data_IF_814233960861
#
_entry.id   IF_814233960861
#
_cell.length_a   1.000
_cell.length_b   1.000
_cell.length_c   1.000
_cell.angle_alpha   90.00
_cell.angle_beta   90.00
_cell.angle_gamma   90.00
#
_symmetry.space_group_name_H-M   'P 1'
#
loop_
_entity.id
_entity.type
_entity.pdbx_description
1 polymer ?
#
# COMPACT_ATOMS: atom_id res chain seq x y z
N UNK A 1 -69.38 -6.88 65.16
CA UNK A 1 -69.28 -7.78 63.72
C UNK A 1 -68.91 -6.64 62.58
N UNK A 2 -68.08 -6.69 61.75
CA UNK A 2 -66.93 -7.66 61.27
C UNK A 2 -65.55 -5.90 61.61
N UNK A 3 -64.73 -6.26 62.11
CA UNK A 3 -63.34 -7.31 62.00
C UNK A 3 -62.73 -6.45 60.35
N UNK A 4 -61.76 -6.01 60.23
CA UNK A 4 -60.96 -4.74 59.45
C UNK A 4 -60.01 -6.18 58.82
N UNK A 5 -59.84 -6.33 57.70
CA UNK A 5 -58.69 -7.01 57.18
C UNK A 5 -57.56 -6.16 56.83
N UNK A 6 -56.27 -6.30 56.94
CA UNK A 6 -54.99 -5.72 57.06
C UNK A 6 -54.15 -5.42 55.92
N UNK A 7 -53.85 -4.42 55.76
CA UNK A 7 -53.01 -3.61 54.17
C UNK A 7 -51.84 -4.22 54.50
N UNK A 8 -51.23 -5.43 54.61
CA UNK A 8 -49.88 -6.06 54.52
C UNK A 8 -49.87 -6.75 53.66
N UNK A 9 -51.12 -7.32 52.79
CA UNK A 9 -50.78 -7.87 52.21
C UNK A 9 -50.41 -7.38 50.24
N UNK A 10 -50.42 -6.43 50.24
CA UNK A 10 -50.43 -5.71 48.96
C UNK A 10 -49.10 -5.17 48.56
N UNK A 11 -48.51 -4.96 49.49
CA UNK A 11 -47.23 -4.59 49.56
C UNK A 11 -46.04 -5.58 49.48
N UNK A 12 -46.17 -6.90 49.71
CA UNK A 12 -45.43 -7.73 49.30
C UNK A 12 -45.49 -8.29 47.82
N UNK A 13 -47.02 -8.82 46.84
CA UNK A 13 -47.27 -8.43 45.90
C UNK A 13 -46.25 -7.95 44.55
N UNK A 14 -45.96 -6.04 45.02
CA UNK A 14 -45.53 -5.48 44.65
C UNK A 14 -43.68 -5.72 44.49
N UNK A 15 -43.15 -6.10 45.43
CA UNK A 15 -41.77 -6.45 45.66
C UNK A 15 -41.26 -7.47 44.79
N UNK A 16 -42.26 -8.76 45.00
CA UNK A 16 -42.02 -9.97 43.72
C UNK A 16 -41.88 -9.78 42.31
N UNK A 17 -42.85 -8.85 41.94
CA UNK A 17 -42.63 -8.34 40.68
C UNK A 17 -41.88 -7.35 40.05
N UNK A 18 -41.02 -6.75 40.73
CA UNK A 18 -39.56 -6.37 40.65
C UNK A 18 -38.29 -6.48 40.88
N UNK A 19 -38.18 -7.67 41.80
CA UNK A 19 -37.38 -9.04 41.89
C UNK A 19 -37.40 -10.01 40.57
N UNK A 20 -38.29 -10.29 39.85
CA UNK A 20 -38.73 -11.05 38.51
C UNK A 20 -37.75 -10.30 37.76
N UNK A 21 -37.99 -8.86 37.26
CA UNK A 21 -37.65 -8.50 36.15
C UNK A 21 -35.81 -7.88 36.16
N UNK A 22 -35.46 -7.78 37.07
CA UNK A 22 -33.90 -8.24 37.14
C UNK A 22 -33.50 -9.06 36.71
N UNK A 23 -33.74 -10.21 36.40
CA UNK A 23 -33.11 -11.71 35.84
C UNK A 23 -33.38 -11.94 34.52
N UNK A 24 -33.19 -10.95 33.29
CA UNK A 24 -33.68 -11.13 32.24
C UNK A 24 -32.51 -10.03 31.53
N UNK A 25 -31.56 -9.07 32.67
CA UNK A 25 -30.12 -8.53 31.91
C UNK A 25 -29.92 -10.02 31.07
N UNK A 26 -29.82 -10.32 29.71
CA UNK A 26 -29.59 -11.46 28.53
C UNK A 26 -27.74 -10.92 28.67
N UNK A 27 -27.47 -11.81 29.26
CA UNK A 27 -25.83 -12.37 29.38
C UNK A 27 -25.69 -12.34 28.08
N UNK A 28 -25.09 -12.16 27.14
CA UNK A 28 -25.16 -11.85 25.60
C UNK A 28 -23.98 -13.69 25.89
N UNK A 29 -25.03 -13.96 24.24
CA UNK A 29 -23.66 -15.57 24.90
C UNK A 29 -22.61 -14.81 24.85
N UNK A 30 -21.08 -15.79 25.38
CA UNK A 30 -19.99 -15.55 25.17
C UNK A 30 -19.67 -15.55 23.65
N UNK A 31 -18.98 -14.47 22.80
CA UNK A 31 -18.67 -14.19 21.70
C UNK A 31 -18.02 -15.85 21.56
N UNK A 32 -18.35 -16.96 20.70
CA UNK A 32 -17.79 -17.96 20.79
C UNK A 32 -16.31 -17.38 19.72
N UNK A 33 -15.54 -18.25 20.75
CA UNK A 33 -13.72 -18.16 20.10
C UNK A 33 -14.10 -18.30 18.71
N UNK A 34 -13.32 -17.30 17.96
CA UNK A 34 -13.13 -17.53 16.02
C UNK A 34 -12.23 -18.96 16.25
N UNK A 35 -12.25 -19.52 15.36
CA UNK A 35 -11.31 -20.70 15.45
C UNK A 35 -9.81 -20.21 14.90
N UNK A 36 -9.10 -20.44 14.98
CA UNK A 36 -7.69 -20.13 14.19
C UNK A 36 -7.70 -20.57 12.87
N UNK A 37 -7.54 -19.85 11.92
CA UNK A 37 -7.05 -19.83 10.81
C UNK A 37 -5.91 -19.36 10.07
N UNK A 38 -5.64 -19.20 8.68
CA UNK A 38 -4.54 -18.27 7.74
C UNK A 38 -5.15 -18.09 6.61
N UNK A 39 -4.08 -17.14 6.07
CA UNK A 39 -4.15 -16.76 4.80
C UNK A 39 -3.18 -16.30 4.41
N UNK A 40 -3.33 -16.36 2.66
CA UNK A 40 -1.64 -16.77 2.37
C UNK A 40 -1.49 -14.93 1.29
N UNK A 41 -0.56 -14.72 1.01
CA UNK A 41 -0.50 -13.11 0.68
C UNK A 41 1.18 -13.81 -0.83
N UNK A 42 0.96 -13.37 -1.50
CA UNK A 42 1.63 -13.39 -2.98
C UNK A 42 1.60 -12.06 -3.59
N UNK A 43 3.29 -12.07 -4.39
CA UNK A 43 3.56 -10.35 -5.17
C UNK A 43 4.13 -11.09 -6.04
N UNK A 44 4.02 -10.71 -7.58
CA UNK A 44 4.85 -10.99 -8.09
C UNK A 44 5.62 -12.45 -8.52
N UNK A 45 4.23 -13.35 -8.82
CA UNK A 45 4.79 -14.94 -8.67
C UNK A 45 4.67 -15.25 -10.29
N UNK A 46 4.33 -14.33 -11.23
CA UNK A 46 4.52 -14.49 -12.51
C UNK A 46 5.30 -13.75 -13.08
N UNK A 47 6.39 -13.64 -13.13
CA UNK A 47 7.46 -13.12 -14.07
C UNK A 47 7.70 -12.92 -15.68
N UNK A 48 7.56 -14.30 -16.02
CA UNK A 48 7.44 -14.69 -17.24
C UNK A 48 6.53 -15.62 -17.71
N UNK A 49 6.27 -15.95 -18.67
CA UNK A 49 4.92 -16.79 -19.77
C UNK A 49 5.44 -17.89 -18.65
N UNK A 50 6.97 -18.10 -18.99
CA UNK A 50 7.00 -19.92 -17.95
C UNK A 50 7.37 -20.31 -16.63
N UNK A 51 6.66 -19.32 -15.76
CA UNK A 51 6.58 -19.45 -14.37
C UNK A 51 4.77 -19.43 -14.39
N UNK A 52 4.24 -19.62 -15.33
CA UNK A 52 2.57 -20.11 -15.48
C UNK A 52 2.32 -21.40 -14.33
N UNK A 53 2.81 -22.18 -15.30
CA UNK A 53 2.89 -23.76 -14.26
C UNK A 53 3.49 -23.61 -12.82
N UNK A 54 4.41 -22.89 -12.72
CA UNK A 54 5.08 -22.72 -10.90
C UNK A 54 3.86 -21.90 -10.04
N UNK A 55 3.03 -20.84 -10.96
CA UNK A 55 2.02 -20.31 -9.95
C UNK A 55 0.91 -20.99 -10.11
N UNK A 56 0.43 -21.66 -10.41
CA UNK A 56 -0.71 -22.52 -10.50
C UNK A 56 0.00 -23.30 -9.75
N UNK A 57 0.65 -24.20 -9.96
CA UNK A 57 1.02 -25.50 -8.33
C UNK A 57 1.49 -24.90 -7.45
N UNK A 58 2.14 -23.14 -7.18
CA UNK A 58 1.89 -22.55 -6.25
C UNK A 58 0.32 -21.88 -5.58
N UNK A 59 -0.25 -21.82 -5.87
CA UNK A 59 -1.76 -21.64 -5.39
C UNK A 59 -2.62 -23.11 -5.15
N UNK A 60 -1.98 -23.93 -5.71
CA UNK A 60 -2.57 -25.45 -5.15
C UNK A 60 -1.80 -25.54 -4.32
N UNK A 61 -0.90 -25.99 -3.82
CA UNK A 61 0.49 -25.61 -2.57
C UNK A 61 -0.65 -25.21 -1.46
N UNK A 62 -1.10 -23.73 -1.82
CA UNK A 62 -1.95 -23.05 -1.02
C UNK A 62 -2.82 -23.85 -0.58
N UNK A 63 -3.94 -23.87 -1.36
CA UNK A 63 -5.14 -24.44 -1.25
C UNK A 63 -5.16 -26.03 -0.67
N UNK A 64 -3.80 -26.79 -0.34
CA UNK A 64 -4.21 -27.69 0.47
C UNK A 64 -3.59 -27.62 1.67
N UNK A 65 -3.46 -26.20 2.70
CA UNK A 65 -3.08 -25.73 3.80
C UNK A 65 -4.88 -25.97 4.68
N UNK A 66 -3.93 -26.06 5.72
CA UNK A 66 -5.26 -26.65 6.73
C UNK A 66 -5.51 -25.01 7.10
N UNK A 67 -7.49 -25.09 7.49
CA UNK A 67 -7.64 -23.44 7.56
C UNK A 67 -7.30 -22.52 6.96
N UNK A 68 -6.88 -22.89 6.01
CA UNK A 68 -6.74 -21.55 4.78
C UNK A 68 -7.86 -20.97 4.54
N UNK A 69 -8.35 -19.56 4.42
CA UNK A 69 -9.31 -18.93 4.63
C UNK A 69 -9.40 -18.03 2.99
N UNK A 70 -8.68 -17.81 2.74
CA UNK A 70 -8.31 -16.93 1.33
C UNK A 70 -7.04 -16.78 0.90
N UNK A 71 -6.56 -16.06 -0.15
CA UNK A 71 -5.20 -15.88 -0.79
C UNK A 71 -5.66 -14.33 -0.75
N UNK A 72 -4.16 -13.30 -0.88
CA UNK A 72 -4.12 -11.93 -1.26
C UNK A 72 -3.46 -12.04 -2.42
N UNK A 73 -3.24 -12.04 -4.06
CA UNK A 73 -2.50 -11.83 -4.77
C UNK A 73 -1.82 -10.05 -4.97
N UNK A 74 -1.32 -9.49 -4.57
CA UNK A 74 -0.98 -8.19 -3.75
C UNK A 74 0.09 -7.59 -4.88
N UNK A 75 -0.34 -7.79 -6.43
CA UNK A 75 0.36 -6.84 -7.43
C UNK A 75 1.24 -7.70 -8.43
N UNK A 76 1.33 -7.26 -9.60
CA UNK A 76 2.32 -8.03 -10.58
C UNK A 76 2.03 -9.46 -10.80
N UNK A 77 0.86 -9.50 -11.29
CA UNK A 77 0.46 -10.52 -12.25
C UNK A 77 0.73 -10.50 -13.43
N UNK A 78 2.01 -9.80 -13.81
CA UNK A 78 2.72 -9.95 -15.29
C UNK A 78 4.26 -9.42 -14.57
N UNK A 79 5.62 -9.56 -15.38
CA UNK A 79 6.50 -9.06 -15.74
C UNK A 79 6.89 -7.07 -16.05
N UNK A 80 7.34 -6.66 -15.67
CA UNK A 80 8.26 -5.51 -16.32
C UNK A 80 8.12 -5.88 -17.76
N UNK A 81 8.78 -7.05 -18.39
CA UNK A 81 9.22 -7.12 -19.33
C UNK A 81 8.40 -7.34 -20.35
N UNK A 82 6.78 -7.76 -19.85
CA UNK A 82 5.94 -8.01 -20.55
C UNK A 82 4.71 -6.75 -21.08
N UNK A 83 4.32 -7.14 -22.22
CA UNK A 83 3.52 -5.96 -22.75
C UNK A 83 2.14 -6.49 -22.57
N UNK A 84 1.24 -5.12 -21.92
CA UNK A 84 -0.12 -5.12 -21.21
C UNK A 84 -1.11 -5.88 -22.04
N UNK A 85 -0.99 -6.79 -23.15
CA UNK A 85 -2.17 -7.02 -24.08
C UNK A 85 -3.01 -7.93 -23.05
N UNK A 86 -4.28 -7.53 -23.84
CA UNK A 86 -5.44 -8.14 -23.54
C UNK A 86 -5.58 -9.72 -23.16
N UNK A 87 -4.73 -10.37 -24.16
CA UNK A 87 -4.40 -12.08 -23.89
C UNK A 87 -3.83 -12.68 -22.87
N UNK A 88 -2.46 -11.74 -22.31
CA UNK A 88 -2.03 -11.94 -21.23
C UNK A 88 -2.83 -11.88 -19.90
N UNK A 89 -3.43 -10.71 -19.28
CA UNK A 89 -4.76 -10.65 -18.52
C UNK A 89 -5.99 -11.83 -18.79
N UNK A 90 -6.48 -11.92 -19.70
CA UNK A 90 -6.81 -13.52 -19.54
C UNK A 90 -6.45 -14.81 -19.55
N UNK A 91 -5.76 -14.97 -19.92
CA UNK A 91 -4.60 -16.20 -19.64
C UNK A 91 -4.64 -15.94 -18.39
N UNK A 92 -4.17 -15.43 -17.48
CA UNK A 92 -3.66 -14.90 -15.93
C UNK A 92 -4.78 -14.80 -15.45
N UNK A 93 -6.00 -13.93 -15.37
CA UNK A 93 -7.04 -14.12 -15.23
C UNK A 93 -7.32 -16.19 -14.62
N UNK A 94 -7.31 -16.46 -15.59
CA UNK A 94 -8.22 -18.08 -15.71
C UNK A 94 -6.87 -18.47 -15.14
N UNK A 95 -5.96 -18.10 -14.27
CA UNK A 95 -4.85 -19.02 -13.35
C UNK A 95 -5.49 -18.54 -12.11
N UNK A 96 -5.92 -17.25 -11.65
CA UNK A 96 -6.58 -16.95 -10.50
C UNK A 96 -7.88 -17.25 -10.52
N UNK A 97 -8.66 -17.18 -11.52
CA UNK A 97 -9.92 -17.77 -11.37
C UNK A 97 -10.08 -19.50 -11.06
N UNK A 98 -8.93 -20.21 -11.40
CA UNK A 98 -8.98 -21.58 -10.96
C UNK A 98 -8.08 -22.01 -9.50
N UNK A 99 -8.10 -20.47 -8.25
CA UNK A 99 -7.69 -20.92 -7.42
C UNK A 99 -9.07 -21.61 -6.50
N UNK A 100 -8.48 -22.78 -5.66
CA UNK A 100 -9.68 -23.40 -5.15
C UNK A 100 -9.98 -22.80 -3.51
N UNK A 101 -9.32 -21.28 -3.44
CA UNK A 101 -9.91 -20.78 -2.34
C UNK A 101 -9.88 -19.40 -2.90
N UNK A 102 -11.01 -18.80 -1.72
CA UNK A 102 -11.11 -17.37 -2.21
C UNK A 102 -9.56 -16.27 -2.31
N UNK A 103 -10.13 -15.49 -3.74
CA UNK A 103 -8.62 -14.75 -4.24
C UNK A 103 -8.88 -13.43 -4.03
N UNK A 104 -8.07 -12.36 -3.32
CA UNK A 104 -7.85 -11.10 -3.30
C UNK A 104 -7.08 -10.44 -4.25
N UNK A 105 -7.36 -10.25 -5.37
CA UNK A 105 -6.59 -9.32 -6.47
C UNK A 105 -6.03 -7.70 -6.28
N UNK A 106 -4.73 -7.45 -6.33
CA UNK A 106 -4.77 -6.19 -5.83
C UNK A 106 -3.58 -5.98 -6.92
N UNK A 107 -4.03 -4.71 -8.02
CA UNK A 107 -3.39 -4.18 -9.29
C UNK A 107 -2.09 -3.81 -8.29
N UNK A 108 -1.05 -4.13 -9.13
CA UNK A 108 0.51 -3.54 -9.04
C UNK A 108 1.26 -2.72 -10.02
N UNK A 109 2.19 -2.24 -9.75
CA UNK A 109 3.31 -1.54 -10.53
C UNK A 109 3.16 -2.03 -12.22
N UNK A 110 3.84 -3.25 -12.35
CA UNK A 110 3.76 -4.08 -13.68
C UNK A 110 2.73 -4.06 -14.50
N UNK A 111 1.40 -4.50 -13.52
CA UNK A 111 -0.04 -4.40 -14.11
C UNK A 111 -0.51 -3.47 -14.72
N UNK A 112 0.01 -1.94 -14.81
CA UNK A 112 -1.25 -1.10 -15.28
C UNK A 112 -0.34 -0.06 -15.85
N UNK A 113 1.13 0.45 -14.56
CA UNK A 113 1.87 1.89 -14.53
C UNK A 113 2.91 1.18 -15.72
N UNK A 114 3.96 0.03 -16.01
CA UNK A 114 4.77 -0.15 -16.23
C UNK A 114 3.76 -0.68 -17.78
N UNK A 115 2.95 -0.34 -18.19
CA UNK A 115 2.64 -1.04 -19.94
C UNK A 115 2.65 0.52 -20.57
N UNK A 116 3.30 1.47 -20.15
CA UNK A 116 3.75 2.71 -20.99
C UNK A 116 5.15 2.90 -21.80
N UNK A 117 5.68 1.86 -20.44
CA UNK A 117 6.89 1.74 -21.54
C UNK A 117 7.00 1.10 -22.94
N UNK A 118 8.40 1.23 -23.30
CA UNK A 118 8.37 0.13 -24.39
C UNK A 118 8.39 -1.30 -24.39
N UNK A 119 8.72 -1.69 -23.50
CA UNK A 119 8.43 -3.29 -22.99
C UNK A 119 6.99 -3.63 -22.71
N UNK A 120 6.47 -2.63 -21.75
CA UNK A 120 4.66 -2.22 -21.78
C UNK A 120 4.28 -2.42 -22.57
N UNK A 121 4.45 -1.94 -24.00
CA UNK A 121 4.12 -2.11 -25.45
C UNK A 121 3.49 -1.00 -25.06
N UNK A 122 3.76 0.29 -24.40
CA UNK A 122 3.37 1.47 -24.79
C UNK A 122 1.90 2.17 -24.42
N UNK A 123 1.47 1.23 -24.14
CA UNK A 123 -0.38 1.64 -23.38
C UNK A 123 -0.26 2.88 -22.62
N UNK A 124 -1.62 3.49 -22.51
CA UNK A 124 -2.00 4.55 -21.64
C UNK A 124 -2.21 3.73 -20.02
N UNK A 125 -1.67 3.90 -18.72
CA UNK A 125 -1.10 3.52 -17.79
C UNK A 125 -3.11 3.17 -17.04
N UNK A 126 -3.61 4.64 -17.27
CA UNK A 126 -5.03 4.71 -16.84
C UNK A 126 -6.12 3.69 -17.35
N UNK A 127 -5.91 3.63 -19.07
CA UNK A 127 -6.56 2.85 -19.56
C UNK A 127 -6.64 1.27 -19.24
N UNK A 128 -4.90 1.30 -19.44
CA UNK A 128 -4.69 -0.63 -18.76
C UNK A 128 -5.49 -0.56 -17.32
N UNK A 129 -5.26 0.45 -16.47
CA UNK A 129 -5.99 0.33 -14.88
C UNK A 129 -7.54 -0.23 -15.01
N UNK A 130 -8.64 0.53 -16.68
CA UNK A 130 -9.76 0.10 -16.05
C UNK A 130 -9.63 -0.81 -17.14
N UNK A 131 -9.14 -1.53 -17.98
CA UNK A 131 -9.23 -2.46 -18.46
C UNK A 131 -9.12 -4.11 -17.25
N UNK A 132 -8.10 -4.25 -16.47
CA UNK A 132 -8.19 -4.79 -15.21
C UNK A 132 -9.57 -4.62 -14.07
N UNK A 133 -10.06 -3.26 -13.99
CA UNK A 133 -11.54 -3.03 -13.54
C UNK A 133 -12.40 -3.49 -14.26
N UNK A 134 -12.49 -3.54 -15.58
CA UNK A 134 -13.90 -4.17 -16.28
C UNK A 134 -13.86 -5.64 -16.06
N UNK A 135 -12.46 -6.26 -16.12
CA UNK A 135 -12.04 -7.98 -16.57
C UNK A 135 -11.84 -8.00 -15.38
N UNK A 136 -10.61 -8.49 -14.76
CA UNK A 136 -10.11 -9.23 -13.18
C UNK A 136 -10.88 -8.81 -12.16
N UNK A 137 -11.64 -7.31 -11.83
CA UNK A 137 -11.84 -7.10 -11.07
C UNK A 137 -14.00 -6.78 -11.04
N UNK A 138 -13.87 -6.80 -12.37
CA UNK A 138 -15.53 -6.93 -12.49
C UNK A 138 -16.42 -7.70 -11.11
N UNK A 139 -17.61 -7.51 -10.62
CA UNK A 139 -17.91 -8.35 -10.05
C UNK A 139 -18.58 -9.31 -10.57
N UNK A 140 -18.08 -10.82 -9.95
CA UNK A 140 -18.30 -12.29 -10.03
C UNK A 140 -19.71 -12.06 -9.96
N UNK A 141 -20.13 -13.65 -10.69
CA UNK A 141 -21.74 -13.62 -9.96
C UNK A 141 -22.37 -13.59 -8.69
N UNK A 142 -23.08 -14.07 -8.60
CA UNK A 142 -24.03 -14.07 -7.12
C UNK A 142 -22.73 -15.31 -6.19
N UNK A 143 -22.24 -14.99 -4.96
CA UNK A 143 -21.38 -15.28 -4.13
C UNK A 143 -22.27 -17.30 -3.72
N UNK A 144 -21.50 -18.02 -4.05
CA UNK A 144 -21.39 -19.30 -3.72
C UNK A 144 -21.80 -19.77 -2.38
N UNK A 145 -22.55 -20.56 -1.87
CA UNK A 145 -22.42 -20.98 -0.56
C UNK A 145 -21.24 -21.29 0.01
N UNK A 146 -20.16 -20.02 0.81
CA UNK A 146 -18.56 -19.83 1.26
C UNK A 146 -17.89 -19.09 0.42
N UNK A 147 -18.25 -18.47 -0.13
CA UNK A 147 -17.62 -17.13 -1.04
C UNK A 147 -16.71 -16.46 0.48
N UNK A 148 -15.63 -15.66 -0.06
CA UNK A 148 -15.36 -14.76 0.94
C UNK A 148 -16.63 -13.59 0.38
N UNK A 149 -17.18 -12.67 1.51
CA UNK A 149 -17.85 -11.33 1.68
C UNK A 149 -17.40 -10.30 1.48
N UNK A 150 -16.99 -9.95 0.05
CA UNK A 150 -16.26 -8.74 -0.02
C UNK A 150 -17.00 -7.26 -0.48
N UNK A 151 -16.89 -6.48 0.76
CA UNK A 151 -17.46 -5.40 -0.35
C UNK A 151 -16.84 -4.38 -0.84
N UNK A 152 -17.15 -3.90 -2.00
CA UNK A 152 -16.16 -3.19 -2.95
C UNK A 152 -16.35 -1.22 -2.44
N UNK A 153 -15.08 -0.61 -3.08
CA UNK A 153 -14.94 0.85 -2.51
C UNK A 153 -16.33 1.46 -3.51
N UNK A 154 -16.35 0.88 -5.11
CA UNK A 154 -17.27 1.02 -5.71
C UNK A 154 -18.75 0.72 -5.68
N UNK A 155 -19.36 0.41 -4.50
CA UNK A 155 -20.83 0.32 -3.83
C UNK A 155 -21.33 1.60 -3.23
N UNK A 156 -19.73 2.69 -3.39
CA UNK A 156 -20.05 4.15 -2.51
C UNK A 156 -20.32 4.67 -3.96
N UNK A 157 -21.19 5.32 -4.25
CA UNK A 157 -21.58 6.27 -5.24
C UNK A 157 -20.56 7.43 -5.73
N UNK A 158 -19.95 7.61 -4.62
CA UNK A 158 -18.86 8.85 -5.48
C UNK A 158 -17.60 8.24 -6.02
N UNK A 159 -16.95 6.60 -5.27
CA UNK A 159 -16.07 6.04 -5.64
C UNK A 159 -16.32 4.72 -6.69
N UNK A 160 -17.59 5.05 -7.62
CA UNK A 160 -18.11 3.96 -8.41
C UNK A 160 -16.70 3.07 -9.56
N UNK A 161 -16.01 4.40 -9.63
CA UNK A 161 -14.60 3.79 -10.41
C UNK A 161 -13.35 2.78 -9.61
N UNK A 162 -13.52 3.11 -8.17
CA UNK A 162 -12.40 2.52 -7.59
C UNK A 162 -12.84 1.06 -7.21
N UNK A 163 -12.87 -0.18 -8.63
CA UNK A 163 -13.04 -1.59 -7.81
C UNK A 163 -12.18 -2.01 -7.38
N UNK A 164 -11.11 -1.93 -7.56
CA UNK A 164 -9.79 -2.55 -7.19
C UNK A 164 -9.54 -2.71 -4.96
N UNK A 165 -10.09 -1.09 -5.15
CA UNK A 165 -10.51 -1.17 -3.41
C UNK A 165 -11.27 -2.03 -2.79
N UNK A 166 -10.95 -2.89 -1.97
CA UNK A 166 -12.21 -3.89 -1.06
C UNK A 166 -11.95 -3.77 0.47
N UNK A 167 -13.13 -4.45 0.82
CA UNK A 167 -12.89 -4.78 1.98
C UNK A 167 -13.40 -5.76 2.59
N UNK A 168 -13.54 -6.72 3.75
CA UNK A 168 -14.15 -7.63 4.27
C UNK A 168 -13.99 -8.08 5.55
N UNK A 169 -14.89 -8.87 6.16
CA UNK A 169 -14.11 -9.22 7.66
C UNK A 169 -14.65 -10.82 7.71
N UNK A 170 -13.50 -11.65 8.57
CA UNK A 170 -13.63 -12.44 8.95
C UNK A 170 -13.71 -12.72 10.36
N UNK A 171 -14.42 -13.38 10.85
CA UNK A 171 -14.53 -13.26 12.29
C UNK A 171 -14.43 -11.46 13.22
N UNK A 172 -13.54 -11.63 13.75
CA UNK A 172 -13.33 -10.16 14.32
C UNK A 172 -12.44 -9.54 13.68
N UNK A 173 -11.47 -9.72 12.78
CA UNK A 173 -10.57 -8.77 12.04
C UNK A 173 -11.08 -8.66 10.87
N UNK A 174 -11.05 -7.17 10.28
CA UNK A 174 -11.50 -6.41 9.21
C UNK A 174 -9.83 -6.37 8.29
N UNK A 175 -10.15 -6.49 7.00
CA UNK A 175 -9.25 -6.93 5.99
C UNK A 175 -9.76 -5.53 5.04
N UNK A 176 -8.72 -5.25 4.32
CA UNK A 176 -8.71 -3.65 3.15
C UNK A 176 -7.23 -4.05 2.82
N UNK A 177 -8.18 -3.68 0.65
CA UNK A 177 -7.25 -4.07 0.10
C UNK A 177 -7.45 -2.70 -0.48
N UNK A 178 -5.46 -2.09 -1.30
CA UNK A 178 -5.48 -0.79 -2.07
C UNK A 178 -5.45 -0.95 -2.96
N UNK A 179 -5.52 -0.09 -4.17
CA UNK A 179 -4.47 -0.03 -5.21
C UNK A 179 -3.74 0.88 -4.62
N UNK A 180 -2.43 0.69 -4.29
CA UNK A 180 -1.53 1.69 -3.87
C UNK A 180 0.09 1.37 -4.21
N UNK A 181 -0.07 1.18 -6.17
CA UNK A 181 1.48 0.33 -6.42
C UNK A 181 2.84 1.26 -5.96
N UNK A 182 4.13 0.51 -6.69
CA UNK A 182 5.28 1.34 -6.21
C UNK A 182 5.36 1.23 -8.08
N UNK A 183 6.81 2.14 -8.19
CA UNK A 183 7.14 2.80 -7.53
C UNK A 183 6.72 4.16 -6.66
N UNK A 184 6.67 4.88 -5.84
CA UNK A 184 6.31 5.75 -5.31
C UNK A 184 4.49 6.44 -5.68
N UNK A 185 3.65 5.17 -5.56
CA UNK A 185 2.07 5.12 -5.75
C UNK A 185 2.34 5.86 -6.98
N UNK A 186 2.78 6.29 -8.04
CA UNK A 186 2.55 6.64 -9.44
C UNK A 186 2.22 7.97 -9.92
N UNK A 187 2.99 8.53 -8.51
CA UNK A 187 3.38 10.31 -8.51
C UNK A 187 4.00 10.80 -9.76
N UNK A 188 3.84 11.50 -10.17
CA UNK A 188 4.45 12.34 -11.72
C UNK A 188 4.67 13.52 -11.02
N UNK A 189 6.05 13.28 -11.94
CA UNK A 189 6.89 15.11 -11.37
C UNK A 189 6.47 15.82 -12.76
N UNK A 190 5.15 16.07 -12.89
CA UNK A 190 4.64 16.19 -14.50
C UNK A 190 3.87 17.64 -14.35
N UNK A 191 3.97 18.64 -14.23
CA UNK A 191 2.77 19.83 -13.89
C UNK A 191 1.17 19.43 -14.23
N UNK A 192 0.73 19.33 -13.23
CA UNK A 192 -0.90 19.09 -13.73
C UNK A 192 -1.51 17.57 -14.56
N UNK A 193 -0.62 16.74 -14.70
CA UNK A 193 -0.72 15.15 -15.26
C UNK A 193 -1.35 14.26 -14.00
N UNK A 194 -1.17 14.60 -12.65
CA UNK A 194 -1.35 13.73 -11.81
C UNK A 194 -2.81 13.56 -11.25
N UNK A 195 -3.86 13.79 -12.25
CA UNK A 195 -5.60 13.29 -12.06
C UNK A 195 -5.32 12.73 -11.48
N UNK A 196 -5.12 11.04 -12.22
CA UNK A 196 -5.37 9.60 -11.60
C UNK A 196 -4.87 9.35 -10.11
N UNK A 197 -3.74 9.89 -10.10
CA UNK A 197 -2.95 10.02 -8.35
C UNK A 197 -3.57 10.67 -7.59
N UNK A 198 -4.10 12.17 -7.76
CA UNK A 198 -5.12 13.19 -7.25
C UNK A 198 -6.11 12.53 -6.62
N UNK A 199 -7.17 11.63 -7.36
CA UNK A 199 -8.04 11.04 -7.02
C UNK A 199 -8.36 9.83 -6.46
N UNK A 200 -7.27 9.07 -6.74
CA UNK A 200 -6.94 7.80 -6.23
C UNK A 200 -6.75 7.82 -5.00
N UNK A 201 -5.74 8.84 -4.20
CA UNK A 201 -5.20 9.44 -3.03
C UNK A 201 -6.29 9.20 -2.14
N UNK A 202 -7.34 10.31 -2.51
CA UNK A 202 -8.59 10.75 -2.23
C UNK A 202 -9.56 9.02 -2.01
N UNK A 203 -9.69 8.37 -2.68
CA UNK A 203 -10.46 7.23 -2.55
C UNK A 203 -10.04 6.50 -1.38
N UNK A 204 -8.56 6.05 -1.65
CA UNK A 204 -7.94 5.19 -0.70
C UNK A 204 -8.06 5.55 0.74
N UNK A 205 -7.91 7.14 0.64
CA UNK A 205 -8.06 7.60 1.78
C UNK A 205 -9.42 7.92 2.84
N UNK A 206 -10.17 8.10 1.74
CA UNK A 206 -11.92 7.85 2.68
C UNK A 206 -11.88 5.80 2.69
N UNK A 207 -11.59 4.94 2.10
CA UNK A 207 -11.51 3.42 2.12
C UNK A 207 -10.99 3.15 3.62
N UNK A 208 -9.80 3.73 3.84
CA UNK A 208 -8.87 3.31 4.91
C UNK A 208 -9.82 4.16 6.20
N UNK A 209 -9.63 5.38 6.13
CA UNK A 209 -11.06 5.80 7.31
C UNK A 209 -12.27 5.09 7.67
N UNK A 210 -12.79 4.95 6.20
CA UNK A 210 -14.33 4.04 6.82
C UNK A 210 -14.32 2.71 7.21
N UNK A 211 -12.69 2.04 6.50
CA UNK A 211 -12.50 0.41 7.29
C UNK A 211 -12.20 0.87 8.60
N UNK A 212 -11.50 1.91 9.24
CA UNK A 212 -11.30 1.66 10.38
C UNK A 212 -12.14 1.95 11.57
N UNK A 213 -13.47 3.14 10.86
CA UNK A 213 -14.27 3.55 11.69
C UNK A 213 -15.20 1.81 11.88
N UNK A 214 -15.50 1.67 10.61
CA UNK A 214 -15.79 -0.01 10.88
C UNK A 214 -15.84 -0.95 11.47
N UNK A 215 -14.45 -1.34 11.50
CA UNK A 215 -13.62 -1.89 12.80
C UNK A 215 -13.78 -1.66 14.01
N UNK A 216 -13.81 -0.02 14.55
CA UNK A 216 -13.82 0.69 15.50
C UNK A 216 -15.70 0.26 15.86
N UNK A 217 -16.55 0.33 15.26
CA UNK A 217 -18.38 0.00 15.50
C UNK A 217 -18.02 -1.62 15.67
N UNK A 218 -17.71 -2.40 14.60
CA UNK A 218 -18.10 -3.75 14.89
C UNK A 218 -17.39 -4.46 16.45
N UNK A 219 -16.16 -3.38 16.68
CA UNK A 219 -15.54 -3.72 18.22
C UNK A 219 -14.42 -5.00 17.09
N UNK A 220 -13.83 -5.15 16.20
CA UNK A 220 -12.50 -5.42 15.72
C UNK A 220 -11.44 -5.93 16.72
N UNK A 221 -11.18 -7.10 16.47
CA UNK A 221 -9.90 -7.43 17.06
C UNK A 221 -8.48 -6.66 17.05
N UNK A 222 -8.50 -6.44 15.12
CA UNK A 222 -7.50 -6.14 14.43
C UNK A 222 -8.55 -6.10 13.43
N UNK A 223 -7.15 -4.74 12.49
CA UNK A 223 -7.46 -4.25 11.18
C UNK A 223 -6.13 -4.53 10.56
N UNK A 224 -6.28 -5.03 8.44
CA UNK A 224 -5.08 -5.09 8.17
C UNK A 224 -5.18 -4.57 7.23
N UNK A 225 -4.26 -4.08 6.70
CA UNK A 225 -4.45 -3.35 5.34
C UNK A 225 -3.22 -3.57 4.64
N UNK A 226 -3.52 -3.62 3.24
CA UNK A 226 -2.50 -4.83 2.58
C UNK A 226 -2.78 -3.83 0.86
N UNK A 227 -1.33 -3.63 0.20
CA UNK A 227 -1.43 -3.12 -0.91
C UNK A 227 0.34 -3.58 -1.33
N UNK A 228 0.26 -3.30 -2.87
CA UNK A 228 1.64 -3.53 -3.12
C UNK A 228 2.78 -2.62 -3.06
N UNK A 229 2.45 -1.59 -2.88
CA UNK A 229 3.84 -0.56 -2.81
C UNK A 229 4.75 -0.63 -1.66
N UNK A 230 5.81 -0.15 -1.81
CA UNK A 230 6.50 0.10 -0.23
C UNK A 230 6.56 1.59 0.05
N UNK A 231 5.91 2.42 1.34
CA UNK A 231 5.59 3.75 1.47
C UNK A 231 6.68 4.30 1.70
N UNK A 232 7.59 3.44 2.01
CA UNK A 232 8.95 4.01 2.59
C UNK A 232 8.70 4.44 3.73
N UNK A 233 8.25 4.38 4.98
CA UNK A 233 7.85 4.70 5.91
C UNK A 233 8.68 5.79 6.78
N UNK A 234 10.10 5.27 6.46
CA UNK A 234 11.29 6.80 7.24
C UNK A 234 11.52 7.46 6.05
N UNK A 235 11.47 7.64 5.11
CA UNK A 235 11.15 8.49 4.09
C UNK A 235 9.54 9.74 4.66
N UNK A 236 9.65 10.22 5.61
CA UNK A 236 8.69 11.45 5.68
C UNK A 236 9.24 12.68 5.07
N UNK A 237 8.53 13.53 4.54
CA UNK A 237 8.49 15.13 4.05
C UNK A 237 8.14 15.29 4.88
N UNK A 238 9.37 15.92 6.13
CA UNK A 238 9.44 17.06 7.44
C UNK A 238 9.55 18.58 6.41
N UNK A 239 8.60 18.87 7.33
CA UNK A 239 8.98 19.94 6.55
C UNK A 239 9.80 21.26 7.30
N UNK A 240 10.78 21.28 6.11
CA UNK A 240 12.24 21.74 6.36
C UNK A 240 12.30 23.31 7.10
N UNK A 241 12.95 23.60 8.51
CA UNK A 241 12.25 25.14 8.68
C UNK A 241 13.79 26.01 7.88
N UNK A 242 14.41 25.52 6.79
CA UNK A 242 15.38 25.98 5.80
C UNK A 242 15.43 25.20 4.77
N UNK A 243 14.26 24.76 4.46
CA UNK A 243 13.95 24.22 2.75
C UNK A 243 14.82 25.16 1.86
N UNK A 244 15.26 26.79 1.93
CA UNK A 244 15.63 27.39 1.25
C UNK A 244 17.28 27.45 0.97
N UNK A 245 17.81 26.79 1.78
CA UNK A 245 19.29 26.22 2.50
C UNK A 245 19.95 25.63 1.57
N UNK A 246 18.82 24.36 0.72
CA UNK A 246 19.36 23.58 -0.44
C UNK A 246 18.97 23.95 -1.42
N UNK A 247 19.70 24.73 -2.41
CA UNK A 247 19.41 25.24 -3.83
C UNK A 247 19.45 23.77 -4.74
N UNK A 248 20.23 22.56 -4.20
CA UNK A 248 21.03 21.57 -5.21
C UNK A 248 20.63 20.16 -5.24
N UNK A 249 19.12 20.02 -4.52
CA UNK A 249 18.76 18.65 -4.63
C UNK A 249 17.47 18.78 -5.30
N UNK A 250 16.92 18.10 -6.32
CA UNK A 250 15.46 17.69 -6.61
C UNK A 250 14.63 17.16 -5.21
N UNK A 251 13.64 18.06 -4.48
CA UNK A 251 13.12 16.86 -3.80
C UNK A 251 12.08 16.23 -3.83
N UNK A 252 12.00 14.78 -4.35
CA UNK A 252 11.17 13.73 -5.25
C UNK A 252 10.47 13.58 -4.39
N UNK A 253 8.89 14.09 -4.78
CA UNK A 253 7.79 14.06 -3.61
C UNK A 253 7.59 12.77 -3.58
N UNK A 254 7.02 12.36 -2.12
CA UNK A 254 6.68 11.59 -1.69
C UNK A 254 5.35 11.40 -1.64
N UNK A 255 5.09 10.12 -2.42
CA UNK A 255 3.64 10.06 -3.53
C UNK A 255 2.91 9.04 -1.99
N UNK A 256 2.65 8.30 -1.15
CA UNK A 256 2.95 7.64 -0.11
C UNK A 256 2.53 8.84 0.93
N UNK A 257 2.63 10.02 1.13
CA UNK A 257 2.57 10.65 2.10
C UNK A 257 1.34 11.28 2.38
N UNK A 258 0.24 11.05 1.95
CA UNK A 258 -1.30 11.29 2.32
C UNK A 258 -2.26 9.60 2.82
N UNK A 259 -0.99 8.60 2.02
CA UNK A 259 -1.24 7.19 2.78
C UNK A 259 -0.69 7.02 3.87
N UNK A 260 0.20 7.36 4.37
CA UNK A 260 0.64 7.46 5.54
C UNK A 260 0.16 8.11 6.46
N UNK A 261 -0.53 9.63 6.18
CA UNK A 261 -1.08 10.22 7.32
C UNK A 261 -3.10 9.88 7.52
N UNK A 262 -3.31 8.79 6.84
CA UNK A 262 -4.66 8.39 6.44
C UNK A 262 -4.25 7.17 7.15
N UNK A 263 -3.10 6.67 7.40
CA UNK A 263 -3.27 5.02 8.13
C UNK A 263 -2.64 5.72 9.85
N UNK A 264 -2.11 7.01 9.96
CA UNK A 264 -1.83 7.58 11.54
C UNK A 264 -3.21 8.00 11.77
N UNK A 265 -3.98 8.17 11.40
CA UNK A 265 -5.61 8.82 11.30
C UNK A 265 -6.43 7.31 11.57
N UNK A 266 -6.15 6.61 10.87
CA UNK A 266 -7.21 4.87 11.22
C UNK A 266 -6.41 4.52 12.41
N UNK A 267 -5.16 4.72 12.56
CA UNK A 267 -4.78 4.12 14.19
C UNK A 267 -5.45 5.00 15.36
N UNK A 268 -5.37 6.45 15.30
CA UNK A 268 -6.16 7.05 16.54
C UNK A 268 -7.62 7.06 16.10
N UNK A 269 -8.39 6.60 15.46
CA UNK A 269 -9.67 6.07 15.17
C UNK A 269 -10.16 4.79 15.74
N UNK A 270 -9.23 3.78 15.48
CA UNK A 270 -9.16 2.48 15.56
C UNK A 270 -8.06 1.87 16.68
N UNK A 271 -8.31 1.70 18.03
CA UNK A 271 -7.30 1.95 18.93
C UNK A 271 -6.71 0.39 18.92
N UNK A 272 -7.08 -0.54 17.99
CA UNK A 272 -6.71 -2.33 18.44
C UNK A 272 -5.44 -2.36 17.37
N UNK A 273 -4.90 -3.42 17.52
CA UNK A 273 -3.74 -3.60 16.51
C UNK A 273 -4.44 -3.48 14.88
N UNK A 274 -3.24 -2.64 14.51
CA UNK A 274 -3.02 -2.70 12.74
C UNK A 274 -2.00 -2.96 11.85
N UNK A 275 -2.13 -4.15 11.26
CA UNK A 275 -1.13 -4.73 10.40
C UNK A 275 -1.22 -3.96 8.88
N UNK A 276 -0.11 -2.86 8.64
CA UNK A 276 0.01 -2.91 6.86
C UNK A 276 0.76 -3.77 6.49
N UNK A 277 0.61 -4.67 5.41
CA UNK A 277 1.30 -5.43 4.72
C UNK A 277 1.18 -5.31 3.32
N UNK A 278 3.03 -5.11 2.73
CA UNK A 278 3.27 -4.48 1.39
C UNK A 278 4.27 -5.04 0.83
N UNK A 279 4.23 -5.91 -0.28
CA UNK A 279 5.23 -5.80 -1.55
C UNK A 279 6.54 -5.18 -1.08
N UNK A 280 7.49 -5.80 -1.09
CA UNK A 280 9.52 -5.44 -0.75
C UNK A 280 9.09 -5.19 -2.52
N UNK A 281 10.11 -4.07 -2.76
CA UNK A 281 10.76 -4.11 -4.56
C UNK A 281 11.76 -4.72 -4.14
N UNK A 282 12.89 -5.21 -3.18
CA UNK A 282 13.50 -6.10 -3.21
C UNK A 282 13.35 -7.50 -2.20
N UNK A 283 14.10 -8.43 -2.44
CA UNK A 283 14.00 -9.83 -1.36
C UNK A 283 14.34 -9.40 -0.15
N UNK A 284 13.90 -10.01 0.68
CA UNK A 284 14.30 -10.20 1.68
C UNK A 284 14.83 -11.36 2.21
N UNK A 285 15.98 -11.07 3.37
CA UNK A 285 16.48 -12.64 4.00
C UNK A 285 15.54 -13.37 5.08
N UNK A 286 14.52 -13.13 4.94
CA UNK A 286 13.33 -14.08 5.81
C UNK A 286 12.08 -14.41 5.22
N UNK A 287 12.21 -13.56 3.98
CA UNK A 287 11.25 -13.64 2.98
C UNK A 287 10.51 -12.85 3.13
N UNK A 288 10.53 -12.10 4.51
CA UNK A 288 9.65 -10.59 5.27
C UNK A 288 10.51 -10.03 6.29
N UNK A 289 9.25 -8.90 6.22
CA UNK A 289 10.33 -8.22 7.63
C UNK A 289 9.16 -7.33 8.48
N UNK A 290 9.19 -7.48 9.86
CA UNK A 290 8.36 -7.32 10.76
C UNK A 290 8.85 -5.47 11.42
N UNK A 291 8.21 -4.05 11.78
CA UNK A 291 8.88 -3.51 12.60
C UNK A 291 7.41 -2.29 12.55
N UNK A 292 7.84 -1.81 12.93
CA UNK A 292 6.83 -0.58 13.59
C UNK A 292 7.51 1.00 13.23
N UNK A 293 7.46 1.48 11.31
CA UNK A 293 8.39 2.49 11.27
C UNK A 293 7.79 3.58 10.96
N UNK A 294 5.94 3.33 11.10
CA UNK A 294 5.09 4.83 10.99
C UNK A 294 5.16 5.53 12.13
N UNK A 295 5.77 6.78 12.06
CA UNK A 295 5.99 8.38 12.93
C UNK A 295 3.96 8.72 12.35
N UNK A 296 3.40 9.92 13.12
CA UNK A 296 2.87 10.88 13.29
C UNK A 296 4.02 11.94 12.81
N UNK A 297 2.66 13.10 12.02
CA UNK A 297 3.61 14.25 11.79
C UNK A 297 4.37 15.16 12.89
N UNK A 298 4.02 15.25 14.10
CA UNK A 298 5.06 15.54 15.62
C UNK A 298 6.42 14.85 15.92
N UNK A 299 6.68 13.53 14.60
CA UNK A 299 7.27 12.57 15.13
C UNK A 299 7.53 11.63 15.86
N UNK A 300 6.43 11.77 16.63
CA UNK A 300 5.79 10.30 17.50
C UNK A 300 5.59 8.82 16.57
N UNK A 301 5.62 8.03 17.33
CA UNK A 301 6.31 6.43 17.16
C UNK A 301 4.38 6.26 17.03
N UNK A 302 3.47 5.62 16.12
CA UNK A 302 2.51 5.28 16.27
C UNK A 302 2.40 4.04 16.23
N UNK A 303 1.87 3.45 17.36
CA UNK A 303 2.74 2.23 18.53
C UNK A 303 1.54 0.73 18.04
N UNK A 304 0.28 1.26 17.63
CA UNK A 304 -0.58 0.37 17.45
C UNK A 304 -0.23 -0.26 15.85
N UNK A 305 0.38 0.58 14.75
CA UNK A 305 0.79 -0.20 13.53
C UNK A 305 1.92 -0.65 13.14
N UNK A 306 1.69 -2.01 12.91
CA UNK A 306 2.71 -2.62 12.63
C UNK A 306 2.81 -3.12 10.89
N UNK A 307 4.17 -2.67 10.47
CA UNK A 307 4.46 -3.35 8.87
C UNK A 307 4.90 -4.59 9.27
N UNK A 308 4.42 -5.06 8.01
CA UNK A 308 4.99 -6.30 7.19
C UNK A 308 5.10 -6.19 5.94
N UNK A 309 6.24 -6.27 5.55
CA UNK A 309 7.00 -6.52 4.11
C UNK A 309 7.00 -7.39 3.28
N UNK A 310 6.59 -7.56 2.71
CA UNK A 310 6.89 -9.13 1.57
C UNK A 310 7.41 -9.19 0.45
N UNK A 311 9.10 -9.72 0.72
CA UNK A 311 9.85 -10.18 -0.16
C UNK A 311 10.38 -11.46 -0.24
N UNK A 312 9.87 -12.33 -0.93
CA UNK A 312 10.26 -13.97 -1.17
C UNK A 312 11.31 -13.80 -1.75
N UNK A 313 12.67 -14.17 -1.59
CA UNK A 313 13.58 -14.65 -2.70
C UNK A 313 13.46 -15.58 -3.89
N UNK A 314 12.16 -16.41 -4.04
CA UNK A 314 11.65 -17.29 -5.16
C UNK A 314 10.40 -17.65 -5.18
N UNK A 315 9.66 -16.16 -5.76
CA UNK A 315 7.87 -15.84 -5.38
C UNK A 315 7.54 -17.02 -6.16
N UNK A 316 8.13 -17.53 -7.25
CA UNK A 316 7.20 -18.61 -8.10
C UNK A 316 7.03 -20.02 -7.06
N UNK A 317 7.52 -19.99 -6.05
CA UNK A 317 7.82 -21.30 -4.98
C UNK A 317 7.93 -21.01 -3.61
N UNK A 318 7.92 -19.73 -3.12
CA UNK A 318 7.62 -19.14 -1.83
C UNK A 318 6.67 -18.38 -1.84
N UNK A 319 5.54 -18.48 -0.69
CA UNK A 319 4.91 -17.73 -0.21
C UNK A 319 4.52 -17.48 1.25
N UNK A 320 4.24 -16.08 1.77
CA UNK A 320 3.97 -15.39 2.67
C UNK A 320 2.76 -16.05 3.58
N UNK A 321 2.71 -16.81 4.29
CA UNK A 321 1.59 -17.66 5.51
C UNK A 321 1.50 -17.00 6.72
N UNK A 322 0.07 -15.87 6.90
CA UNK A 322 -0.23 -15.34 7.78
C UNK A 322 -1.09 -15.96 8.65
N UNK A 323 -0.86 -16.45 9.51
CA UNK A 323 -1.29 -17.58 10.89
C UNK A 323 -2.37 -16.62 11.94
N UNK A 324 -3.57 -16.61 11.83
CA UNK A 324 -4.58 -15.97 12.92
C UNK A 324 -4.98 -16.81 13.56
N UNK A 325 -4.68 -16.20 15.13
CA UNK A 325 -5.82 -17.06 16.52
C UNK A 325 -6.05 -15.41 17.11
N UNK A 326 -7.42 -14.99 16.76
CA UNK A 326 -7.95 -14.46 17.58
C UNK A 326 -8.29 -14.16 18.92
N UNK A 327 -8.07 -15.73 19.71
CA UNK A 327 -8.49 -15.94 21.26
C UNK A 327 -6.66 -15.64 21.50
N UNK A 328 -5.53 -15.04 21.10
CA UNK A 328 -4.34 -14.81 21.37
C UNK A 328 -4.24 -13.75 21.93
N UNK A 329 -2.71 -13.42 22.78
CA UNK A 329 -2.48 -12.17 22.70
C UNK A 329 -1.69 -11.52 21.33
N UNK A 330 -0.69 -12.69 21.40
CA UNK A 330 -0.47 -12.28 20.01
C UNK A 330 -1.47 -12.78 18.52
N UNK A 331 -2.02 -11.94 17.93
CA UNK A 331 -2.93 -12.15 16.91
C UNK A 331 -2.41 -12.59 15.94
N UNK A 332 -1.39 -12.53 15.20
CA UNK A 332 -0.78 -12.36 13.82
C UNK A 332 0.41 -13.41 14.05
N UNK A 333 0.89 -14.66 13.40
CA UNK A 333 1.96 -15.19 13.04
C UNK A 333 2.41 -15.18 11.61
N UNK A 334 3.25 -15.03 11.03
CA UNK A 334 3.94 -14.73 9.85
C UNK A 334 4.93 -15.60 9.60
N UNK A 335 4.94 -15.92 8.38
CA UNK A 335 6.16 -17.43 8.17
C UNK A 335 6.15 -17.10 6.73
N UNK A 336 7.73 -17.52 6.49
CA UNK A 336 7.53 -18.25 5.14
C UNK A 336 7.50 -19.46 4.92
N UNK A 337 6.88 -20.23 3.77
CA UNK A 337 5.92 -20.96 3.22
C UNK A 337 7.01 -21.66 2.00
N UNK A 338 7.09 -22.67 1.68
CA UNK A 338 7.78 -23.69 0.06
C UNK A 338 6.91 -23.75 -0.30
N UNK A 339 6.61 -23.93 -1.42
CA UNK A 339 5.89 -24.99 -2.34
C UNK A 339 6.50 -26.63 -2.25
N UNK A 340 5.59 -27.66 -1.95
CA UNK A 340 6.34 -28.93 -1.93
C UNK A 340 6.66 -29.56 -3.29
N UNK A 341 8.21 -30.43 -3.72
CA UNK A 341 8.73 -30.60 -4.51
C UNK A 341 8.08 -31.63 -5.05
N UNK A 342 6.99 -32.48 -4.45
CA UNK A 342 6.29 -33.69 -4.67
C UNK A 342 4.82 -33.32 -5.01
N UNK A 343 4.70 -31.79 -5.39
CA UNK A 343 3.51 -31.41 -5.55
C UNK A 343 3.07 -31.92 -7.39
N UNK A 344 1.90 -32.48 -7.62
CA UNK A 344 1.51 -32.91 -8.77
C UNK A 344 1.53 -31.36 -9.61
N UNK A 345 1.99 -31.50 -11.08
CA UNK A 345 1.98 -30.38 -11.80
C UNK A 345 0.11 -30.37 -12.36
N UNK A 346 -0.37 -29.13 -11.68
CA UNK A 346 -1.82 -28.59 -12.52
C UNK A 346 -1.96 -29.09 -13.56
N UNK A 347 -3.23 -29.31 -14.13
CA UNK A 347 -3.67 -29.56 -15.44
C UNK A 347 -3.54 -28.24 -15.95
N UNK A 348 -2.77 -28.41 -17.20
CA UNK A 348 -2.64 -26.98 -18.17
C UNK A 348 -4.42 -26.31 -18.44
N UNK A 349 -4.30 -25.26 -17.86
CA UNK A 349 -5.47 -24.24 -18.52
C UNK A 349 -5.82 -23.96 -19.97
N UNK A 350 -6.64 -24.15 -20.37
CA UNK A 350 -7.24 -23.68 -21.76
C UNK A 350 -6.23 -22.64 -22.48
N UNK A 351 -5.44 -22.55 -23.15
CA UNK A 351 -4.91 -21.68 -24.30
C UNK A 351 -5.18 -20.47 -24.63
N UNK A 352 -5.44 -19.49 -24.55
CA UNK A 352 -6.14 -18.46 -24.68
C UNK A 352 -5.04 -18.03 -26.27
N UNK A 353 -5.56 -18.04 -27.52
CA UNK A 353 -4.92 -17.79 -28.37
C UNK A 353 -3.95 -16.55 -28.21
N UNK A 354 -2.91 -16.97 -28.26
CA UNK A 354 -1.23 -15.81 -28.39
C UNK A 354 -1.52 -14.47 -29.25
N UNK A 355 -2.29 -13.13 -29.17
CA UNK A 355 -2.40 -12.51 -29.61
C UNK A 355 -0.42 -11.63 -30.35
N UNK A 356 -0.45 -12.43 -31.69
CA UNK A 356 0.93 -12.32 -32.04
C UNK A 356 1.33 -10.90 -32.95
N UNK A 357 -0.02 -10.23 -32.71
CA UNK A 357 0.07 -8.76 -33.88
C UNK A 357 1.35 -8.00 -33.09
N UNK A 358 2.22 -7.89 -33.41
CA UNK A 358 3.56 -6.94 -33.77
C UNK A 358 2.76 -5.29 -33.08
N UNK A 359 3.35 -4.98 -31.77
CA UNK A 359 2.87 -3.41 -31.63
C UNK A 359 3.61 -2.82 -32.05
N UNK A 360 2.66 -1.61 -32.58
CA UNK A 360 2.89 -0.46 -33.22
C UNK A 360 3.94 -0.07 -33.42
N UNK A 361 5.61 -0.11 -33.94
CA UNK A 361 6.75 0.49 -33.35
C UNK A 361 6.55 2.09 -33.25
N UNK A 362 6.76 2.52 -31.58
CA UNK A 362 7.04 4.12 -31.31
C UNK A 362 7.72 4.39 -31.83
N UNK A 363 7.17 5.72 -32.73
CA UNK A 363 8.27 6.47 -33.61
C UNK A 363 9.61 6.66 -32.40
N UNK A 364 10.58 6.60 -33.35
CA UNK A 364 12.10 7.48 -32.72
C UNK A 364 11.74 8.46 -32.40
N UNK A 365 11.50 9.59 -31.58
CA UNK A 365 11.53 10.77 -31.65
C UNK A 365 13.24 10.88 -31.77
N UNK A 366 13.58 11.73 -32.88
CA UNK A 366 15.09 11.77 -33.36
C UNK A 366 16.19 12.47 -31.72
N UNK A 367 16.66 12.23 -31.21
CA UNK A 367 17.52 13.28 -30.42
C UNK A 367 17.45 14.46 -31.03
N UNK A 368 16.88 15.37 -30.42
CA UNK A 368 17.20 16.73 -30.33
C UNK A 368 18.98 17.10 -30.50
N UNK A 369 19.37 17.40 -31.53
CA UNK A 369 20.93 18.02 -31.95
C UNK A 369 21.26 18.62 -30.31
N UNK A 370 22.22 18.02 -30.09
CA UNK A 370 23.26 18.16 -29.53
C UNK A 370 23.62 19.79 -29.25
N UNK A 371 23.23 20.38 -28.43
CA UNK A 371 23.15 22.00 -28.37
C UNK A 371 24.96 22.40 -28.14
N UNK A 372 25.56 22.92 -29.48
CA UNK A 372 27.16 22.70 -29.09
C UNK A 372 27.32 23.55 -28.05
N UNK A 373 28.25 22.91 -27.12
CA UNK A 373 29.09 23.31 -26.12
C UNK A 373 29.51 24.82 -25.98
N UNK A 374 28.83 25.95 -25.14
CA UNK A 374 29.65 26.95 -24.94
C UNK A 374 31.01 27.09 -24.02
N UNK A 375 31.74 26.46 -24.57
CA UNK A 375 33.08 26.32 -24.14
C UNK A 375 33.68 26.93 -25.05
N UNK A 376 34.20 27.19 -26.60
CA UNK A 376 34.62 27.45 -27.86
C UNK A 376 34.09 28.19 -28.86
N UNK A 377 34.20 29.46 -28.43
CA UNK A 377 34.28 30.61 -28.76
C UNK A 377 35.17 31.60 -27.82
N UNK A 378 36.72 31.63 -27.78
CA UNK A 378 37.88 32.56 -27.49
C UNK A 378 38.85 32.40 -28.60
N UNK A 379 38.54 33.99 -28.89
CA UNK A 379 39.71 34.41 -30.32
C UNK A 379 40.83 34.33 -30.24
N UNK A 380 41.48 33.90 -31.15
CA UNK A 380 42.90 33.59 -30.55
C UNK A 380 43.75 35.06 -30.51
N UNK A 381 44.90 35.37 -29.03
CA UNK A 381 45.22 36.34 -29.70
C UNK A 381 46.32 35.96 -30.35
N UNK A 382 46.81 37.06 -31.21
CA UNK A 382 48.19 36.58 -31.77
C UNK A 382 49.05 37.63 -31.10
N UNK A 383 50.08 36.91 -31.16
CA UNK A 383 51.56 37.79 -30.27
C UNK A 383 52.13 38.14 -31.51
N UNK A 384 52.07 39.65 -31.47
CA UNK A 384 53.24 40.25 -32.05
C UNK A 384 54.29 40.73 -30.97
N UNK A 385 54.81 40.40 -30.88
CA UNK A 385 56.56 40.95 -29.47
C UNK A 385 56.76 42.84 -30.36
N UNK A 386 56.49 43.81 -29.57
CA UNK A 386 57.31 44.97 -29.26
C UNK A 386 57.32 45.63 -27.53
N UNK A 387 57.94 45.49 -27.42
CA UNK A 387 58.52 45.88 -26.00
C UNK A 387 58.88 47.49 -26.71
N UNK A 388 59.03 48.51 -25.68
CA UNK A 388 58.57 48.93 -24.48
C UNK A 388 57.86 50.55 -24.53
N UNK A 389 57.93 50.48 -23.28
CA UNK A 389 57.51 51.82 -22.71
C UNK A 389 56.68 52.88 -21.90
N UNK A 390 56.68 52.84 -20.25
CA UNK A 390 55.92 53.73 -19.79
C UNK A 390 55.04 53.84 -18.65
N UNK A 391 55.27 53.88 -17.37
CA UNK A 391 54.87 54.36 -16.49
C UNK A 391 53.20 53.87 -15.56
N UNK A 392 53.55 53.08 -14.47
CA UNK A 392 53.05 52.79 -13.49
C UNK A 392 51.69 53.86 -13.24
N UNK A 393 50.67 53.53 -12.16
CA UNK A 393 49.92 54.17 -11.25
C UNK A 393 48.79 52.93 -10.84
N UNK A 394 48.04 53.09 -9.61
CA UNK A 394 48.44 51.90 -8.13
C UNK A 394 47.25 51.45 -8.10
N UNK A 395 47.77 50.02 -7.38
CA UNK A 395 46.75 49.08 -6.90
C UNK A 395 46.23 49.68 -5.27
N UNK A 396 44.64 49.42 -4.88
CA UNK A 396 44.07 49.53 -3.85
C UNK A 396 44.46 47.86 -2.84
N UNK A 397 43.90 47.44 -1.63
CA UNK A 397 45.00 47.18 -0.65
C UNK A 397 44.33 45.86 0.10
N UNK A 398 44.75 45.02 0.76
CA UNK A 398 44.65 44.15 1.33
C UNK A 398 44.68 44.34 3.20
N UNK A 399 43.42 43.60 3.98
CA UNK A 399 42.90 44.53 5.49
C UNK A 399 44.12 44.01 6.04
N UNK A 400 44.30 44.64 7.32
CA UNK A 400 44.91 44.28 8.03
C UNK A 400 43.90 44.66 9.46
N UNK A 401 44.44 43.42 10.51
CA UNK A 401 43.90 43.12 11.76
C UNK A 401 43.75 44.12 12.78
N UNK A 402 42.85 43.73 14.05
CA UNK A 402 42.39 44.73 15.33
C UNK A 402 42.99 45.11 16.40
N UNK A 403 42.65 46.05 17.53
CA UNK A 403 42.63 46.08 18.87
C UNK A 403 42.41 47.68 19.19
N UNK A 404 42.37 48.16 20.16
CA UNK A 404 41.33 48.04 21.35
C UNK A 404 40.19 48.51 22.06
N UNK A 405 39.38 48.14 22.60
CA UNK A 405 39.24 49.61 23.96
C UNK A 405 37.53 50.48 24.42
N UNK A 406 36.56 49.37 24.89
CA UNK A 406 35.45 49.95 25.86
C UNK A 406 34.95 51.44 25.96
N UNK A 407 34.37 51.31 27.19
CA UNK A 407 32.95 50.42 27.71
C UNK A 407 31.86 51.25 27.40
N UNK A 408 30.86 50.54 28.23
CA UNK A 408 29.56 50.87 29.52
C UNK A 408 28.32 50.70 28.07
N UNK A 409 26.70 50.31 28.21
CA UNK A 409 25.88 49.92 29.68
C UNK A 409 24.75 49.43 29.61
N UNK A 410 23.96 48.41 29.73
CA UNK A 410 23.75 47.80 30.47
C UNK A 410 22.03 47.25 30.51
N UNK A 411 21.38 46.28 30.71
CA UNK A 411 20.19 45.85 31.38
C UNK A 411 18.58 46.15 30.44
N UNK A 412 18.11 45.01 30.44
CA UNK A 412 17.08 44.60 31.67
C UNK A 412 16.72 43.58 31.21
N UNK A 413 16.06 42.66 31.94
CA UNK A 413 15.47 41.35 31.93
C UNK A 413 13.82 41.41 31.58
N UNK A 414 13.52 39.84 31.09
CA UNK A 414 12.02 39.79 31.36
C UNK A 414 11.14 39.93 32.60
N UNK A 415 9.74 39.32 32.21
CA UNK A 415 9.39 38.07 32.49
C UNK A 415 9.27 37.51 31.17
#
# INVERSE_FOLDING_TARGET
MPRGLPARAAAALVAAALALAQADALAAPPKRSAAPYSFAVVSGVINAPADEPAAQRLLDAIARERNLAFVVYAGDLKGSKEACRDALYSQRGAILDAARVPLVFIPGHDDWIACNTAAGGGYDPVERLDFLRQTLLADSALPDPGALQITRESEVARFRPYRENARWMRDDIVYVALNAPAPNNHYLTAGGRNGEFEDRIIANGFWIDHAAEYAKRREARAMVAMFEGDPQFERYERAERFAWLRFNRPRVRDGFRELKRTLVKAATTFRGPILVMHASGEPLPNGFLIDRPLHADDGELVGNVTRVAIGPRHPANQWVKVSVSPARQTIFNVSLQEVPKNLPVPPTLPLVPRDDVPLPQMPEIPALPALPDASSVAPPLQGDGAAPGGASWPAPPAASGPAPGLPASSVQRTP
#
